data_IF_499401747584
#
_entry.id   IF_499401747584
#
_cell.length_a   1.000
_cell.length_b   1.000
_cell.length_c   1.000
_cell.angle_alpha   90.00
_cell.angle_beta   90.00
_cell.angle_gamma   90.00
#
_symmetry.space_group_name_H-M   'P 1'
#
loop_
_entity.id
_entity.type
_entity.pdbx_description
1 polymer ?
#
# COMPACT_ATOMS: atom_id res chain seq x y z
N UNK A 1 3.90 -19.16 16.87
CA UNK A 1 3.37 -17.66 16.32
C UNK A 1 1.82 -18.24 16.67
N UNK A 2 1.07 -17.09 17.22
CA UNK A 2 -0.54 -17.18 16.77
C UNK A 2 -1.00 -17.83 15.39
N UNK A 3 -1.77 -18.26 14.87
CA UNK A 3 -2.61 -18.73 13.83
C UNK A 3 -3.63 -17.60 13.32
N UNK A 4 -3.83 -18.00 12.24
CA UNK A 4 -5.14 -17.52 12.13
C UNK A 4 -6.39 -17.56 12.58
N UNK A 5 -6.46 -18.91 13.26
CA UNK A 5 -7.40 -19.10 14.07
C UNK A 5 -7.27 -19.01 15.64
N UNK A 6 -6.05 -18.51 15.85
CA UNK A 6 -6.16 -18.18 17.51
C UNK A 6 -7.00 -16.42 17.21
N UNK A 7 -7.24 -15.80 16.48
CA UNK A 7 -7.20 -14.39 16.14
C UNK A 7 -8.96 -13.90 16.79
N UNK A 8 -9.08 -12.97 18.13
CA UNK A 8 -10.56 -12.61 17.77
C UNK A 8 -10.66 -11.78 16.76
N UNK A 9 -12.67 -12.41 17.07
CA UNK A 9 -13.02 -11.78 15.68
C UNK A 9 -13.83 -10.64 16.12
N UNK A 10 -14.63 -9.80 15.31
CA UNK A 10 -13.57 -9.60 14.21
C UNK A 10 -12.34 -9.13 13.64
N UNK A 11 -11.74 -9.43 12.70
CA UNK A 11 -10.08 -8.98 12.70
C UNK A 11 -9.65 -8.93 11.54
N UNK A 12 -8.95 -7.76 10.60
CA UNK A 12 -9.24 -7.11 9.33
C UNK A 12 -7.58 -8.35 9.06
N UNK A 13 -7.59 -8.83 7.69
CA UNK A 13 -6.21 -9.50 7.70
C UNK A 13 -6.18 -9.26 6.05
N UNK A 14 -4.67 -8.65 5.83
CA UNK A 14 -4.01 -8.17 4.76
C UNK A 14 -2.93 -9.82 4.67
N UNK A 15 -3.16 -10.39 3.25
CA UNK A 15 -1.91 -10.97 2.86
C UNK A 15 -1.07 -10.28 2.21
N UNK A 16 0.21 -10.09 2.80
CA UNK A 16 0.94 -9.10 2.60
C UNK A 16 2.07 -10.03 1.07
N UNK A 17 2.50 -11.18 0.99
CA UNK A 17 2.85 -11.67 -0.47
C UNK A 17 1.89 -11.09 -1.43
N UNK A 18 0.48 -11.31 -1.51
CA UNK A 18 -0.53 -10.59 -2.13
C UNK A 18 -0.63 -9.16 -2.42
N UNK A 19 -0.18 -8.44 -1.26
CA UNK A 19 -0.34 -6.95 -1.64
C UNK A 19 1.00 -6.80 -1.85
N UNK A 20 1.88 -7.12 -1.94
CA UNK A 20 3.56 -6.79 -2.26
C UNK A 20 3.38 -7.34 -3.90
N UNK A 21 3.19 -8.45 -4.30
CA UNK A 21 2.79 -8.81 -5.82
C UNK A 21 2.01 -7.60 -6.66
N UNK A 22 0.91 -7.14 -5.75
CA UNK A 22 0.09 -6.41 -6.36
C UNK A 22 0.76 -4.64 -6.87
N UNK A 23 2.22 -4.30 -5.56
CA UNK A 23 2.60 -3.40 -5.92
C UNK A 23 3.30 -3.50 -6.99
N UNK A 24 4.39 -4.67 -6.77
CA UNK A 24 4.87 -4.73 -7.94
C UNK A 24 4.33 -4.72 -9.35
N UNK A 25 3.66 -5.35 -9.40
CA UNK A 25 2.70 -5.10 -10.81
C UNK A 25 1.99 -3.97 -10.89
N UNK A 26 1.34 -3.01 -9.88
CA UNK A 26 1.00 -1.57 -10.44
C UNK A 26 2.38 -1.09 -11.38
N UNK A 27 3.50 -1.20 -10.20
CA UNK A 27 4.45 0.00 -10.70
C UNK A 27 4.99 -0.74 -12.03
N UNK A 28 5.36 -2.00 -12.30
CA UNK A 28 6.06 -2.02 -13.68
C UNK A 28 4.99 -2.13 -14.29
N UNK A 29 3.66 -1.70 -14.92
CA UNK A 29 2.91 -1.37 -15.51
C UNK A 29 3.07 -0.20 -15.97
N UNK A 30 3.15 1.05 -14.70
CA UNK A 30 3.54 2.57 -15.19
C UNK A 30 5.04 2.18 -15.53
N UNK A 31 5.61 1.44 -15.04
CA UNK A 31 7.31 1.58 -15.92
C UNK A 31 6.96 1.77 -17.62
N UNK A 32 6.25 0.63 -17.92
CA UNK A 32 6.25 0.20 -19.26
C UNK A 32 5.90 1.19 -19.96
N UNK A 33 4.77 1.32 -19.59
CA UNK A 33 4.02 3.01 -20.47
C UNK A 33 4.86 4.19 -20.27
N UNK A 34 6.17 4.47 -19.32
CA UNK A 34 7.04 5.60 -19.24
C UNK A 34 5.92 6.56 -18.03
N UNK A 35 5.25 6.12 -17.75
CA UNK A 35 4.55 6.78 -16.45
C UNK A 35 5.05 6.97 -14.96
N UNK A 36 4.41 7.83 -14.57
CA UNK A 36 4.95 8.01 -13.20
C UNK A 36 3.48 7.65 -12.51
N UNK A 37 3.89 6.41 -11.59
CA UNK A 37 2.98 6.45 -10.10
C UNK A 37 2.82 7.44 -9.30
N UNK A 38 1.83 7.15 -8.91
CA UNK A 38 1.26 7.91 -7.64
C UNK A 38 -0.13 7.62 -7.46
N UNK A 39 0.09 6.33 -6.12
CA UNK A 39 -0.85 5.59 -6.07
C UNK A 39 -1.79 6.40 -4.68
N UNK A 40 -3.00 6.21 -4.88
CA UNK A 40 -3.82 6.28 -3.93
C UNK A 40 -4.05 6.06 -2.29
N UNK A 41 -3.72 6.22 -1.48
CA UNK A 41 -3.92 5.40 -0.03
C UNK A 41 -5.47 5.11 0.78
N UNK A 42 -5.98 6.16 0.02
CA UNK A 42 -7.34 5.69 0.52
C UNK A 42 -7.92 4.50 1.10
N UNK A 43 -7.26 3.74 0.05
CA UNK A 43 -7.63 2.32 0.52
C UNK A 43 -7.16 1.60 1.72
N UNK A 44 -6.33 1.63 1.99
CA UNK A 44 -5.58 1.11 3.50
C UNK A 44 -5.59 2.19 4.22
N UNK A 45 -4.87 3.46 4.12
CA UNK A 45 -4.47 4.53 5.09
C UNK A 45 -3.36 4.11 6.10
N UNK A 46 -2.51 3.04 5.67
CA UNK A 46 -1.52 2.76 6.48
C UNK A 46 -0.09 2.81 5.61
N UNK A 47 0.62 3.82 6.75
CA UNK A 47 2.01 4.10 6.46
C UNK A 47 3.29 3.29 5.67
N UNK A 48 2.64 1.78 6.47
CA UNK A 48 3.91 1.07 6.15
C UNK A 48 3.41 0.17 4.51
N UNK A 49 2.38 0.32 3.77
CA UNK A 49 1.82 -0.52 2.29
C UNK A 49 2.46 1.32 1.45
N UNK A 50 2.09 2.25 2.34
CA UNK A 50 2.58 3.77 1.26
C UNK A 50 4.19 3.82 1.11
N UNK A 51 4.97 3.22 1.90
CA UNK A 51 6.25 2.81 2.16
C UNK A 51 6.64 1.71 1.23
N UNK A 52 6.14 0.77 1.00
CA UNK A 52 6.54 0.24 0.11
C UNK A 52 6.51 0.05 -1.28
N UNK A 53 4.98 0.87 -1.58
CA UNK A 53 4.65 1.05 -2.69
C UNK A 53 5.90 2.31 -3.04
N UNK A 54 6.41 3.38 -2.61
CA UNK A 54 7.41 4.43 -2.82
C UNK A 54 8.54 3.75 -3.09
N UNK A 55 9.02 3.17 -2.43
CA UNK A 55 10.47 2.11 -2.29
C UNK A 55 10.49 1.03 -4.14
N UNK A 56 8.78 0.64 -3.98
CA UNK A 56 8.90 0.05 -5.71
C UNK A 56 9.15 0.93 -6.87
N UNK A 57 9.16 2.14 -6.58
CA UNK A 57 9.00 3.35 -7.44
C UNK A 57 8.33 4.07 -7.73
N UNK A 58 7.17 4.38 -6.68
CA UNK A 58 6.41 5.11 -7.30
C UNK A 58 6.57 7.10 -6.73
N UNK A 59 6.44 7.73 -7.39
CA UNK A 59 6.84 8.88 -6.93
C UNK A 59 5.75 9.97 -6.26
N UNK A 60 5.81 9.58 -4.89
CA UNK A 60 5.00 9.75 -3.82
C UNK A 60 3.72 9.14 -3.49
N UNK A 61 2.67 9.47 -3.24
CA UNK A 61 1.84 9.32 -2.74
C UNK A 61 0.08 10.32 -3.11
N UNK A 62 -0.86 10.11 -3.06
CA UNK A 62 -2.22 10.60 -2.40
C UNK A 62 -2.71 10.25 -1.97
N UNK A 63 -3.24 11.24 -0.79
CA UNK A 63 -4.10 11.53 0.14
C UNK A 63 -5.70 12.20 -0.47
N UNK A 64 -6.19 12.21 0.74
CA UNK A 64 -7.35 12.63 0.04
C UNK A 64 -8.23 13.57 1.23
N UNK A 65 -7.79 13.58 2.46
CA UNK A 65 -7.48 14.41 3.45
C UNK A 65 -6.43 14.55 3.83
N UNK A 66 -6.09 15.96 4.60
CA UNK A 66 -4.83 16.85 5.28
C UNK A 66 -4.32 15.74 6.13
N UNK A 67 -5.62 15.16 7.29
CA UNK A 67 -5.32 14.30 8.26
C UNK A 67 -4.61 13.10 7.59
N UNK A 68 -4.63 12.96 6.78
CA UNK A 68 -3.97 11.59 6.11
C UNK A 68 -2.42 11.21 5.59
N UNK A 69 -2.46 12.82 5.32
CA UNK A 69 -1.33 13.42 4.93
C UNK A 69 0.01 13.57 5.76
N UNK A 70 -0.29 13.96 7.14
CA UNK A 70 0.18 14.00 8.56
C UNK A 70 0.53 12.81 9.16
N UNK A 71 0.02 11.62 8.64
CA UNK A 71 0.08 10.76 9.47
C UNK A 71 1.18 9.78 8.43
N UNK A 72 1.15 10.53 7.20
CA UNK A 72 2.01 9.64 5.95
C UNK A 72 3.44 10.67 5.80
N UNK A 73 3.91 12.02 6.40
CA UNK A 73 4.71 12.45 6.27
C UNK A 73 5.97 11.68 7.19
#
# INVERSE_FOLDING_TARGET
MPSIDDLDTPAILIDAARAEANIRKAQAHADAQGLKLRPHIKTHKLPYWAKKQVAAGAVGITCQKIGEAEVMA
#
